data_IF_510867760255
#
_entry.id   IF_510867760255
#
_cell.length_a   1.000
_cell.length_b   1.000
_cell.length_c   1.000
_cell.angle_alpha   90.00
_cell.angle_beta   90.00
_cell.angle_gamma   90.00
#
_symmetry.space_group_name_H-M   'P 1'
#
loop_
_entity.id
_entity.type
_entity.pdbx_description
1 polymer ?
#
# COMPACT_ATOMS: atom_id res chain seq x y z
N UNK A 1 52.14 -6.75 -11.53
CA UNK A 1 51.17 -6.52 -10.48
C UNK A 1 49.94 -5.72 -11.02
N UNK A 2 50.45 -4.71 -11.70
CA UNK A 2 49.44 -3.99 -12.39
C UNK A 2 48.20 -4.65 -13.13
N UNK A 3 48.41 -5.41 -13.82
CA UNK A 3 47.33 -6.72 -14.31
C UNK A 3 45.96 -7.33 -13.16
N UNK A 4 46.35 -7.70 -12.48
CA UNK A 4 45.30 -8.01 -11.17
C UNK A 4 44.86 -7.02 -10.48
N UNK A 5 45.10 -5.51 -10.39
CA UNK A 5 43.97 -4.39 -9.57
C UNK A 5 43.34 -3.97 -10.83
N UNK A 6 43.37 -4.03 -12.61
CA UNK A 6 42.13 -3.95 -13.19
C UNK A 6 41.59 -5.49 -13.54
N UNK A 7 41.59 -6.23 -12.94
CA UNK A 7 40.69 -7.14 -12.67
C UNK A 7 39.74 -7.16 -11.77
N UNK A 8 40.41 -6.94 -10.14
CA UNK A 8 39.37 -6.91 -9.05
C UNK A 8 38.68 -5.63 -9.22
N UNK A 9 39.06 -4.42 -10.18
CA UNK A 9 38.24 -3.73 -10.28
C UNK A 9 37.61 -3.68 -10.98
N UNK A 10 37.04 -4.58 -12.06
CA UNK A 10 36.05 -4.93 -13.04
C UNK A 10 35.06 -5.67 -12.12
N UNK A 11 35.33 -6.90 -11.16
CA UNK A 11 34.32 -7.75 -10.67
C UNK A 11 33.77 -6.31 -9.37
N UNK A 12 34.22 -5.76 -8.88
CA UNK A 12 33.75 -4.85 -7.92
C UNK A 12 32.74 -4.27 -8.72
N UNK A 13 32.87 -3.39 -10.12
CA UNK A 13 31.86 -2.96 -10.78
C UNK A 13 30.54 -3.19 -11.27
N UNK A 14 30.78 -4.50 -11.62
CA UNK A 14 29.61 -5.55 -12.27
C UNK A 14 28.94 -5.95 -11.02
N UNK A 15 29.44 -5.87 -9.35
CA UNK A 15 28.50 -6.15 -8.59
C UNK A 15 27.91 -5.23 -7.73
N UNK A 16 28.16 -3.95 -8.12
CA UNK A 16 27.51 -2.66 -7.83
C UNK A 16 26.78 -2.10 -8.78
N UNK A 17 26.88 -2.73 -10.45
CA UNK A 17 25.68 -2.96 -11.36
C UNK A 17 24.50 -3.60 -11.01
N UNK A 18 24.81 -5.05 -10.30
CA UNK A 18 23.80 -5.92 -9.87
C UNK A 18 22.89 -5.15 -9.02
N UNK A 19 23.59 -4.20 -7.84
CA UNK A 19 22.73 -4.07 -6.91
C UNK A 19 22.30 -2.57 -7.10
N UNK A 20 21.86 -1.69 -8.56
CA UNK A 20 21.49 -1.37 -8.92
C UNK A 20 19.66 -1.39 -8.72
N UNK A 21 19.04 -0.27 -8.67
CA UNK A 21 17.19 -0.12 -8.73
C UNK A 21 16.30 -0.94 -9.33
N UNK A 22 15.69 -1.80 -9.20
CA UNK A 22 14.80 -2.86 -9.89
C UNK A 22 14.55 -2.36 -11.66
N UNK A 23 14.06 -0.86 -11.39
CA UNK A 23 13.83 -0.03 -12.56
C UNK A 23 14.96 -0.21 -13.90
N UNK A 24 16.03 -0.51 -13.49
CA UNK A 24 17.47 -0.22 -14.22
C UNK A 24 17.24 -1.22 -14.53
N UNK A 25 17.67 -2.60 -13.76
CA UNK A 25 18.21 -3.94 -14.32
C UNK A 25 16.91 -3.97 -15.52
N UNK A 26 15.62 -4.26 -14.73
CA UNK A 26 14.66 -4.05 -15.63
C UNK A 26 14.56 -3.80 -17.11
N UNK A 27 15.19 -2.20 -17.28
CA UNK A 27 15.22 -1.72 -18.37
C UNK A 27 16.46 -2.76 -19.28
N UNK A 28 17.43 -3.19 -18.66
CA UNK A 28 18.71 -3.45 -19.16
C UNK A 28 18.04 -5.26 -19.67
N UNK A 29 17.29 -5.54 -18.98
CA UNK A 29 16.77 -6.90 -18.70
C UNK A 29 16.34 -7.29 -20.83
N UNK A 30 15.34 -6.11 -20.36
CA UNK A 30 14.42 -5.70 -21.87
C UNK A 30 15.46 -5.29 -23.12
N UNK A 31 16.45 -4.63 -22.52
CA UNK A 31 17.38 -3.95 -23.86
C UNK A 31 18.03 -5.18 -24.01
N UNK A 32 18.60 -5.83 -23.11
CA UNK A 32 19.42 -7.43 -24.10
C UNK A 32 18.91 -8.15 -24.45
N UNK A 33 17.27 -8.58 -23.94
CA UNK A 33 16.33 -9.58 -24.76
C UNK A 33 15.81 -9.21 -25.89
N UNK A 34 15.39 -7.79 -26.24
CA UNK A 34 15.56 -7.17 -27.43
C UNK A 34 16.43 -7.93 -28.41
N UNK A 35 17.91 -7.44 -27.92
CA UNK A 35 18.96 -7.76 -28.55
C UNK A 35 19.13 -8.98 -29.17
N UNK A 36 19.21 -9.84 -28.18
CA UNK A 36 19.07 -11.19 -28.25
C UNK A 36 17.75 -11.93 -28.96
N UNK A 37 16.53 -11.74 -28.68
CA UNK A 37 15.54 -12.29 -29.44
C UNK A 37 15.17 -11.58 -30.66
N UNK A 38 16.09 -10.26 -30.88
CA UNK A 38 15.90 -10.12 -32.51
C UNK A 38 16.13 -10.85 -33.53
N UNK A 39 15.40 -10.78 -34.45
CA UNK A 39 15.66 -11.05 -36.16
C UNK A 39 17.01 -10.76 -36.57
N UNK A 40 17.37 -11.34 -37.42
CA UNK A 40 18.53 -10.70 -38.53
C UNK A 40 18.43 -9.79 -39.49
N UNK A 41 17.21 -9.38 -39.32
CA UNK A 41 16.95 -8.25 -40.37
C UNK A 41 16.92 -6.65 -39.37
N UNK A 42 16.40 -7.04 -38.13
CA UNK A 42 16.73 -5.70 -37.08
C UNK A 42 18.00 -5.44 -37.01
N UNK A 43 18.47 -6.92 -36.41
CA UNK A 43 19.98 -7.16 -36.38
C UNK A 43 20.71 -6.27 -37.68
N UNK A 44 20.61 -6.28 -38.77
CA UNK A 44 21.04 -5.98 -39.97
C UNK A 44 20.59 -4.16 -39.83
N UNK A 45 19.76 -4.00 -39.46
CA UNK A 45 19.75 -2.35 -39.54
C UNK A 45 19.83 -1.58 -39.10
N UNK A 46 20.29 -2.26 -37.23
CA UNK A 46 21.04 -1.77 -36.33
C UNK A 46 22.48 -1.80 -36.45
N UNK A 47 23.10 -2.32 -37.93
CA UNK A 47 24.71 -2.54 -37.66
C UNK A 47 25.03 -3.37 -36.62
N UNK A 48 24.08 -4.56 -35.83
CA UNK A 48 24.80 -5.35 -34.69
C UNK A 48 25.09 -6.65 -34.88
N UNK A 49 24.87 -7.62 -36.00
CA UNK A 49 24.90 -8.40 -36.69
C UNK A 49 26.31 -9.52 -36.53
N UNK A 50 27.49 -8.47 -36.51
CA UNK A 50 28.70 -9.14 -36.10
C UNK A 50 29.27 -9.19 -34.56
N UNK A 51 28.37 -8.03 -33.88
CA UNK A 51 28.23 -8.15 -32.51
C UNK A 51 28.09 -9.26 -31.71
N UNK A 52 26.45 -9.40 -32.04
CA UNK A 52 25.90 -10.25 -31.85
C UNK A 52 26.45 -11.77 -32.12
N UNK A 53 26.86 -12.18 -33.05
CA UNK A 53 27.99 -13.28 -33.49
C UNK A 53 29.11 -13.20 -32.72
N UNK A 54 30.09 -12.44 -31.62
CA UNK A 54 30.93 -12.30 -31.35
C UNK A 54 30.35 -12.63 -29.96
N UNK A 55 29.42 -11.62 -29.27
CA UNK A 55 29.11 -11.64 -27.86
C UNK A 55 27.90 -12.23 -27.15
N UNK A 56 26.99 -12.85 -28.35
CA UNK A 56 25.57 -13.16 -27.94
C UNK A 56 25.87 -14.09 -26.91
N UNK A 57 26.79 -14.70 -26.62
CA UNK A 57 26.77 -15.91 -25.32
C UNK A 57 26.85 -15.09 -24.02
N UNK A 58 27.79 -14.06 -23.87
CA UNK A 58 27.82 -13.09 -22.80
C UNK A 58 26.47 -12.55 -22.35
N UNK A 59 25.81 -11.95 -23.43
CA UNK A 59 25.07 -11.39 -23.80
C UNK A 59 23.84 -11.90 -22.90
N UNK A 60 23.62 -13.56 -23.08
CA UNK A 60 22.66 -14.31 -23.05
C UNK A 60 22.80 -14.53 -21.10
N UNK A 61 24.56 -14.43 -20.62
CA UNK A 61 24.00 -14.53 -19.52
C UNK A 61 23.71 -13.41 -18.59
N UNK A 62 24.26 -12.40 -19.15
CA UNK A 62 23.81 -10.82 -18.36
C UNK A 62 21.78 -10.92 -18.33
N UNK A 63 21.89 -11.35 -19.45
CA UNK A 63 19.87 -11.19 -19.77
C UNK A 63 19.42 -12.37 -18.91
N UNK A 64 19.77 -13.48 -18.33
CA UNK A 64 19.40 -14.30 -17.72
C UNK A 64 19.75 -13.85 -16.19
N UNK A 65 20.71 -13.64 -15.96
CA UNK A 65 20.61 -13.14 -14.29
C UNK A 65 19.43 -12.09 -14.04
N UNK A 66 19.78 -11.18 -15.15
CA UNK A 66 18.94 -9.84 -14.88
C UNK A 66 17.40 -10.35 -14.84
N UNK A 67 17.13 -10.91 -16.08
CA UNK A 67 15.68 -10.98 -16.18
C UNK A 67 15.34 -12.00 -14.27
N UNK A 68 15.88 -13.10 -13.97
CA UNK A 68 15.55 -13.65 -12.59
C UNK A 68 15.62 -12.83 -11.61
N UNK A 69 16.72 -11.82 -11.45
CA UNK A 69 16.32 -10.54 -10.56
C UNK A 69 14.59 -10.09 -10.50
N UNK A 70 14.61 -9.71 -11.90
CA UNK A 70 13.20 -8.81 -12.40
C UNK A 70 11.75 -9.83 -12.26
N UNK A 71 12.01 -11.38 -12.27
CA UNK A 71 11.00 -12.42 -12.17
C UNK A 71 10.57 -11.94 -10.47
N UNK A 72 11.20 -12.08 -9.90
CA UNK A 72 11.24 -12.56 -8.16
C UNK A 72 10.52 -11.51 -8.06
N UNK A 73 11.02 -10.18 -7.95
CA UNK A 73 10.40 -8.65 -6.96
C UNK A 73 9.39 -8.15 -8.01
N UNK A 74 8.88 -9.06 -9.62
CA UNK A 74 7.52 -8.73 -10.15
C UNK A 74 6.62 -10.11 -9.49
N UNK A 75 6.94 -11.42 -9.08
CA UNK A 75 5.79 -11.97 -8.55
C UNK A 75 5.45 -11.57 -7.05
N UNK A 76 6.73 -10.73 -6.14
CA UNK A 76 6.03 -10.27 -5.09
C UNK A 76 5.35 -9.32 -4.73
N UNK A 77 5.69 -8.09 -5.77
CA UNK A 77 4.58 -7.00 -6.20
C UNK A 77 3.17 -8.00 -6.47
N UNK A 78 3.36 -8.75 -7.13
CA UNK A 78 1.89 -9.09 -7.61
C UNK A 78 1.01 -9.59 -6.77
N UNK A 79 1.55 -10.58 -5.90
CA UNK A 79 0.85 -11.17 -4.77
C UNK A 79 0.76 -9.86 -3.76
N UNK A 80 1.69 -9.00 -3.16
CA UNK A 80 1.12 -8.14 -2.71
C UNK A 80 -0.19 -7.57 -3.01
N UNK A 81 0.00 -6.92 -4.31
CA UNK A 81 -1.34 -6.42 -5.09
C UNK A 81 -2.59 -7.01 -4.67
N UNK A 82 -2.63 -8.77 -5.18
CA UNK A 82 -3.66 -9.86 -5.12
C UNK A 82 -4.09 -9.37 -3.39
N UNK A 83 -2.96 -9.38 -2.82
CA UNK A 83 -3.60 -9.32 -1.13
C UNK A 83 -4.08 -8.47 -0.38
N UNK A 84 -3.58 -7.68 -1.07
CA UNK A 84 -4.16 -5.94 -0.20
C UNK A 84 -5.78 -6.17 -1.32
N UNK A 85 -5.99 -6.06 -2.48
CA UNK A 85 -7.25 -6.34 -3.06
C UNK A 85 -8.33 -7.40 -2.37
N UNK A 86 -7.66 -8.25 -1.98
CA UNK A 86 -8.67 -9.35 -1.42
C UNK A 86 -8.92 -8.66 0.36
N UNK A 87 -7.69 -8.38 1.21
CA UNK A 87 -7.80 -7.69 2.21
C UNK A 87 -8.89 -5.99 2.16
N UNK A 88 -8.99 -5.46 1.24
CA UNK A 88 -9.59 -4.13 1.11
C UNK A 88 -11.33 -4.93 1.17
N UNK A 89 -11.24 -6.04 0.07
CA UNK A 89 -13.09 -6.67 0.04
C UNK A 89 -13.30 -7.12 1.14
N UNK A 90 -12.31 -7.81 2.09
CA UNK A 90 -13.10 -8.29 3.54
C UNK A 90 -13.13 -7.73 4.01
N UNK A 91 -12.55 -6.38 4.44
CA UNK A 91 -12.98 -5.41 4.31
C UNK A 91 -13.97 -4.64 5.00
N UNK A 92 -14.56 -4.37 3.59
CA UNK A 92 -15.94 -3.84 3.40
C UNK A 92 -16.98 -4.91 3.58
N UNK A 93 -16.70 -6.17 3.35
CA UNK A 93 -17.80 -7.51 3.19
C UNK A 93 -18.55 -7.49 4.54
N UNK A 94 -17.25 -7.35 5.57
CA UNK A 94 -17.39 -7.45 7.34
C UNK A 94 -17.37 -6.42 8.19
N UNK A 95 -17.67 -5.21 7.08
CA UNK A 95 -18.42 -3.84 7.51
C UNK A 95 -19.64 -4.16 8.38
N UNK A 96 -20.30 -4.44 7.74
CA UNK A 96 -21.58 -4.27 8.40
C UNK A 96 -21.92 -5.02 10.06
N UNK A 97 -21.24 -6.28 9.70
CA UNK A 97 -20.88 -6.88 11.21
C UNK A 97 -20.61 -6.38 12.01
N UNK A 98 -19.37 -5.64 11.71
CA UNK A 98 -18.44 -4.83 13.00
C UNK A 98 -19.60 -3.50 13.12
N UNK A 99 -19.84 -3.43 12.68
CA UNK A 99 -20.69 -1.71 12.97
C UNK A 99 -22.23 -2.54 14.02
N UNK A 100 -22.49 -4.27 13.61
CA UNK A 100 -23.43 -4.16 14.39
C UNK A 100 -22.74 -4.78 15.90
N UNK A 101 -21.73 -5.48 16.36
CA UNK A 101 -21.58 -5.82 17.24
C UNK A 101 -20.73 -4.72 18.30
N UNK A 102 -20.95 -3.65 17.81
CA UNK A 102 -20.62 -2.35 18.47
C UNK A 102 -21.06 -2.75 19.72
N UNK A 103 -20.25 -2.15 20.72
CA UNK A 103 -21.01 -1.83 22.32
C UNK A 103 -22.47 -0.42 21.91
N UNK A 104 -23.57 -0.60 22.92
CA UNK A 104 -24.41 0.48 23.06
C UNK A 104 -23.58 1.95 23.22
N UNK A 105 -22.25 2.71 23.80
CA UNK A 105 -21.85 3.73 23.96
C UNK A 105 -20.96 4.23 22.75
N UNK A 106 -20.36 2.83 22.07
CA UNK A 106 -19.73 3.09 20.63
C UNK A 106 -20.69 3.54 19.62
N UNK A 107 -21.62 2.81 19.54
CA UNK A 107 -22.86 3.14 18.37
C UNK A 107 -23.75 4.62 19.06
N UNK A 108 -23.52 5.34 20.25
CA UNK A 108 -24.10 6.53 20.25
C UNK A 108 -23.09 7.33 19.89
N UNK A 109 -21.83 7.04 20.47
CA UNK A 109 -20.69 7.91 19.69
C UNK A 109 -20.80 8.15 18.21
N UNK A 110 -20.90 7.07 17.22
CA UNK A 110 -21.05 7.40 15.47
C UNK A 110 -22.72 7.51 15.33
N UNK A 111 -23.67 7.49 15.92
CA UNK A 111 -24.76 8.39 15.58
C UNK A 111 -24.44 9.70 15.85
N UNK A 112 -23.94 10.20 17.26
CA UNK A 112 -23.70 11.64 17.75
C UNK A 112 -22.78 12.15 16.36
N UNK A 113 -21.65 11.46 16.67
CA UNK A 113 -20.82 11.98 15.07
C UNK A 113 -21.33 11.75 13.42
N UNK A 114 -22.51 11.31 13.18
CA UNK A 114 -23.28 11.52 12.22
C UNK A 114 -24.24 12.06 12.07
N UNK A 115 -24.61 12.83 12.83
CA UNK A 115 -25.27 14.00 13.24
C UNK A 115 -25.00 15.28 12.85
N UNK A 116 -23.78 15.18 13.16
CA UNK A 116 -23.31 16.48 12.89
C UNK A 116 -22.82 16.60 11.47
N UNK A 117 -23.46 17.81 11.04
CA UNK A 117 -22.99 18.27 9.28
C UNK A 117 -21.55 18.35 8.99
N UNK A 118 -20.38 18.69 9.83
CA UNK A 118 -19.25 17.95 9.22
C UNK A 118 -18.44 16.46 9.60
N UNK A 119 -19.88 15.82 10.30
CA UNK A 119 -19.68 14.27 10.93
C UNK A 119 -18.20 14.39 12.05
N UNK A 120 -17.95 15.59 12.69
CA UNK A 120 -16.90 15.93 13.68
C UNK A 120 -17.49 16.19 14.85
N UNK A 121 -17.03 15.63 16.11
CA UNK A 121 -16.98 15.95 17.47
C UNK A 121 -15.92 15.75 18.18
N UNK A 122 -15.50 16.68 19.22
CA UNK A 122 -14.78 16.54 19.95
C UNK A 122 -14.83 15.72 21.06
N UNK A 123 -13.81 14.79 20.90
CA UNK A 123 -13.92 13.48 22.15
C UNK A 123 -12.68 13.32 23.22
N UNK A 124 -12.79 12.42 24.39
CA UNK A 124 -11.92 12.34 24.77
C UNK A 124 -10.83 11.18 24.78
N UNK A 125 -9.68 11.90 24.46
CA UNK A 125 -8.74 10.88 24.03
C UNK A 125 -8.57 9.46 25.11
N UNK A 126 -8.92 9.41 26.51
CA UNK A 126 -8.34 8.76 27.30
C UNK A 126 -9.68 7.53 27.91
N UNK A 127 -10.82 7.53 26.50
CA UNK A 127 -11.79 6.63 26.18
C UNK A 127 -11.58 5.29 25.73
N UNK A 128 -11.95 4.30 26.32
CA UNK A 128 -11.53 3.00 25.55
C UNK A 128 -12.46 2.84 24.50
N UNK A 129 -13.35 2.89 24.49
CA UNK A 129 -14.32 3.25 23.36
C UNK A 129 -14.36 4.25 22.29
N UNK A 130 -13.86 5.18 22.21
CA UNK A 130 -12.72 5.69 21.18
C UNK A 130 -11.28 5.57 21.04
N UNK A 131 -10.39 5.13 21.72
CA UNK A 131 -9.66 4.07 21.62
C UNK A 131 -10.04 2.88 20.04
N UNK A 132 -10.62 2.18 20.51
CA UNK A 132 -11.43 0.85 20.40
C UNK A 132 -11.93 1.37 18.44
N UNK A 133 -12.60 2.73 18.42
CA UNK A 133 -13.55 2.94 17.63
C UNK A 133 -12.48 3.52 16.31
N UNK A 134 -11.11 4.23 16.86
CA UNK A 134 -10.17 4.82 15.87
C UNK A 134 -8.89 3.57 15.87
N UNK A 135 -9.11 2.62 16.21
CA UNK A 135 -8.10 1.18 16.37
C UNK A 135 -8.95 0.54 15.16
N UNK A 136 -10.12 0.33 14.93
CA UNK A 136 -11.02 -0.59 14.03
C UNK A 136 -11.04 0.50 12.63
N UNK A 137 -10.52 1.95 12.69
CA UNK A 137 -10.68 2.48 11.55
C UNK A 137 -11.86 3.24 11.45
N UNK A 138 -12.72 3.19 12.07
CA UNK A 138 -14.59 3.66 12.20
C UNK A 138 -14.21 5.62 12.11
N UNK A 139 -13.55 5.98 13.00
CA UNK A 139 -13.42 7.40 13.31
C UNK A 139 -11.97 7.70 12.78
N UNK A 140 -11.36 8.95 12.77
CA UNK A 140 -9.50 9.36 12.32
C UNK A 140 -9.94 10.43 13.30
N UNK A 141 -8.40 10.85 13.46
CA UNK A 141 -8.14 11.92 13.96
C UNK A 141 -7.72 13.45 12.78
N UNK A 142 -8.65 14.32 13.26
CA UNK A 142 -8.17 15.18 11.97
C UNK A 142 -7.13 15.96 12.54
N UNK A 143 -6.63 16.46 13.75
CA UNK A 143 -5.32 16.87 13.88
C UNK A 143 -4.87 15.56 15.25
N UNK A 144 -3.67 15.71 14.38
CA UNK A 144 -2.45 15.08 15.83
C UNK A 144 -1.87 16.43 16.93
N UNK A 145 -2.84 17.38 16.89
CA UNK A 145 -2.55 18.48 18.24
C UNK A 145 -3.64 19.55 18.08
N UNK A 146 -3.45 19.58 19.20
CA UNK A 146 -4.63 20.70 20.20
C UNK A 146 -4.42 21.33 20.96
N UNK A 147 -4.40 22.44 21.11
CA UNK A 147 -4.87 23.60 22.16
C UNK A 147 -4.93 23.14 23.25
N UNK A 148 -4.68 22.41 24.36
CA UNK A 148 -5.63 21.76 25.43
C UNK A 148 -5.26 23.42 27.01
N UNK A 149 -6.52 23.69 27.02
CA UNK A 149 -6.63 24.61 28.35
C UNK A 149 -6.43 23.64 29.82
N UNK A 150 -6.93 22.16 29.82
CA UNK A 150 -6.91 21.44 30.96
C UNK A 150 -6.61 20.13 30.75
N UNK A 151 -5.45 19.89 31.45
CA UNK A 151 -4.94 18.60 30.90
C UNK A 151 -5.19 17.49 31.09
N UNK A 152 -6.38 17.07 32.35
CA UNK A 152 -7.09 16.33 32.68
C UNK A 152 -8.59 16.13 31.78
N UNK A 153 -9.06 16.76 30.88
CA UNK A 153 -9.66 16.66 29.93
C UNK A 153 -9.52 16.60 28.56
N UNK A 154 -8.26 16.12 28.06
CA UNK A 154 -7.79 16.24 26.94
C UNK A 154 -8.87 15.89 25.88
N UNK A 155 -9.65 16.73 24.97
CA UNK A 155 -10.29 16.29 24.08
C UNK A 155 -9.78 16.75 22.73
N UNK A 156 -9.94 15.76 21.53
CA UNK A 156 -9.79 15.65 20.12
C UNK A 156 -10.71 15.60 19.24
N UNK A 157 -10.90 16.22 18.07
CA UNK A 157 -11.45 16.41 17.08
C UNK A 157 -11.60 15.41 16.08
N UNK A 158 -12.34 14.13 16.12
CA UNK A 158 -12.61 13.03 15.77
C UNK A 158 -13.33 13.09 14.47
N UNK A 159 -13.41 12.70 13.33
CA UNK A 159 -14.38 12.31 11.72
C UNK A 159 -14.60 10.94 11.85
N UNK A 160 -16.04 11.07 11.33
CA UNK A 160 -16.18 9.84 10.76
C UNK A 160 -15.68 9.26 9.81
N UNK A 161 -15.41 7.89 9.31
CA UNK A 161 -14.72 7.88 8.19
C UNK A 161 -15.70 7.61 7.07
N UNK A 162 -15.52 8.19 5.49
CA UNK A 162 -16.50 8.55 4.39
C UNK A 162 -16.83 6.75 4.58
N UNK A 163 -16.44 5.49 4.52
CA UNK A 163 -17.06 4.55 4.83
C UNK A 163 -18.12 4.12 5.27
N UNK A 164 -17.97 4.68 6.65
CA UNK A 164 -18.95 4.28 7.20
C UNK A 164 -20.64 5.07 7.62
N UNK A 165 -20.12 6.49 7.07
CA UNK A 165 -21.16 6.98 6.18
C UNK A 165 -21.89 6.22 5.65
N UNK A 166 -21.04 5.91 3.78
CA UNK A 166 -21.54 5.32 3.21
C UNK A 166 -22.12 4.14 3.68
N UNK A 167 -21.80 3.03 4.70
CA UNK A 167 -22.36 2.09 5.04
C UNK A 167 -23.48 2.34 5.80
N UNK A 168 -23.98 3.05 6.84
CA UNK A 168 -24.79 3.80 6.93
C UNK A 168 -26.23 4.18 6.44
N UNK A 169 -25.52 5.58 5.25
CA UNK A 169 -26.47 5.52 4.07
C UNK A 169 -27.03 4.40 3.11
N UNK A 170 -26.49 3.32 3.09
CA UNK A 170 -26.74 2.31 2.11
C UNK A 170 -28.19 1.20 3.11
N UNK A 171 -28.07 1.15 4.54
CA UNK A 171 -28.66 0.33 5.60
C UNK A 171 -29.54 1.26 6.40
N UNK A 172 -30.98 1.47 6.43
CA UNK A 172 -32.08 1.89 6.92
C UNK A 172 -31.93 1.23 8.35
N UNK A 173 -31.67 -0.30 8.46
CA UNK A 173 -31.57 -1.00 9.67
C UNK A 173 -30.81 -0.59 10.65
N UNK A 174 -29.51 -0.24 9.87
CA UNK A 174 -28.32 0.11 11.06
C UNK A 174 -28.51 1.84 11.21
N UNK A 175 -29.07 2.21 11.00
CA UNK A 175 -29.41 3.65 11.21
C UNK A 175 -30.50 3.72 12.60
N UNK A 176 -31.37 2.80 12.48
CA UNK A 176 -32.01 2.49 13.94
C UNK A 176 -31.54 2.17 14.61
N UNK A 177 -30.58 1.16 14.18
CA UNK A 177 -30.10 0.53 15.36
C UNK A 177 -29.26 1.37 16.26
N UNK A 178 -28.30 2.60 15.81
CA UNK A 178 -27.71 3.57 16.48
C UNK A 178 -28.35 4.06 17.05
N UNK A 179 -29.46 5.18 16.58
CA UNK A 179 -30.61 5.77 16.98
C UNK A 179 -31.09 4.88 17.98
N UNK A 180 -31.46 3.91 18.27
CA UNK A 180 -32.40 3.06 19.82
C UNK A 180 -31.49 3.12 20.48
N UNK A 181 -29.72 2.68 20.33
CA UNK A 181 -28.76 2.57 21.57
C UNK A 181 -28.57 4.12 21.84
N UNK A 182 -28.93 5.36 21.09
CA UNK A 182 -28.09 6.63 21.45
C UNK A 182 -29.01 6.78 22.42
N UNK A 183 -31.07 6.22 22.26
CA UNK A 183 -32.30 6.42 23.20
C UNK A 183 -31.97 5.68 24.72
N UNK A 184 -31.39 4.41 24.76
CA UNK A 184 -30.79 4.05 25.53
C UNK A 184 -29.95 4.91 27.26
N UNK A 185 -29.16 5.34 25.91
CA UNK A 185 -27.77 6.19 26.83
C UNK A 185 -28.29 7.45 27.81
N UNK A 186 -29.11 8.33 26.53
CA UNK A 186 -29.80 10.01 27.38
C UNK A 186 -30.93 8.95 28.65
#
# INVERSE_FOLDING_TARGET
>A
MKRWRNFLKLDLKIFDFLTLPIKTLASLSLASGILLFSSNYILKKLHMIDFMNKYGFYIGIIFLVTFALCLVTWINSLLESLITLRKKRKFFAEAKGRLLELTILQKTIIYELYSQDNHTLELPIHDGAILTLSNQKIIGRISDTVAVSDINDIRMPYLLQPWVVNEINKNADLLSNLAAAHSQTV
#
